data_IF_387318645673
#
_entry.id   IF_387318645673
#
_cell.length_a   1.000
_cell.length_b   1.000
_cell.length_c   1.000
_cell.angle_alpha   90.00
_cell.angle_beta   90.00
_cell.angle_gamma   90.00
#
_symmetry.space_group_name_H-M   'P 1'
#
loop_
_entity.id
_entity.type
_entity.pdbx_description
1 polymer ?
#
# COMPACT_ATOMS: atom_id res chain seq x y z
N UNK A 1 -18.52 -2.93 -10.25
CA UNK A 1 -17.28 -3.62 -10.38
C UNK A 1 -16.39 -2.35 -10.91
N UNK A 2 -15.31 -1.47 -10.33
CA UNK A 2 -14.55 -0.27 -10.56
C UNK A 2 -13.39 0.09 -9.60
N UNK A 3 -12.22 -1.13 -9.12
CA UNK A 3 -11.51 -0.09 -8.36
C UNK A 3 -10.48 -0.27 -9.66
N UNK A 4 -10.11 0.70 -10.15
CA UNK A 4 -9.45 0.60 -11.37
C UNK A 4 -7.73 0.09 -10.77
N UNK A 5 -7.40 -0.65 -11.62
CA UNK A 5 -5.84 -1.37 -11.30
C UNK A 5 -4.58 0.03 -10.91
N UNK A 6 -4.98 0.50 -11.48
CA UNK A 6 -4.03 2.64 -11.48
C UNK A 6 -3.63 2.97 -9.80
N UNK A 7 -3.99 2.75 -8.63
CA UNK A 7 -4.33 3.44 -7.73
C UNK A 7 -4.86 4.63 -7.47
N UNK A 8 -5.37 4.88 -8.45
CA UNK A 8 -6.65 6.12 -8.09
C UNK A 8 -7.37 5.80 -7.65
N UNK A 9 -8.06 6.53 -6.33
CA UNK A 9 -8.95 6.30 -5.62
C UNK A 9 -10.79 6.14 -5.97
N UNK A 10 -10.70 5.58 -6.99
CA UNK A 10 -12.06 5.43 -7.75
C UNK A 10 -12.57 4.58 -5.92
N UNK A 11 -13.79 5.59 -5.23
CA UNK A 11 -14.24 5.04 -4.16
C UNK A 11 -15.05 3.52 -4.46
N UNK A 12 -15.02 2.68 -3.01
CA UNK A 12 -16.01 2.00 -3.23
C UNK A 12 -17.59 2.18 -3.38
N UNK A 13 -17.63 1.30 -4.53
CA UNK A 13 -19.27 2.21 -5.10
C UNK A 13 -20.53 1.18 -4.26
N UNK A 14 -20.34 0.60 -3.17
CA UNK A 14 -21.28 0.55 -2.12
C UNK A 14 -20.73 0.55 -0.94
N UNK A 15 -20.07 1.87 -0.92
CA UNK A 15 -20.14 2.79 0.52
C UNK A 15 -19.19 1.95 1.57
N UNK A 16 -18.79 0.73 2.08
CA UNK A 16 -18.22 0.66 2.54
C UNK A 16 -16.41 0.28 2.23
N UNK A 17 -15.59 1.50 3.15
CA UNK A 17 -14.44 1.09 3.12
C UNK A 17 -13.72 1.46 4.48
N UNK A 18 -13.03 0.11 4.22
CA UNK A 18 -12.02 0.04 5.80
C UNK A 18 -10.20 -0.10 5.16
N UNK A 19 -9.76 0.23 6.53
CA UNK A 19 -8.30 0.16 6.05
C UNK A 19 -7.36 0.07 7.38
N UNK A 20 -6.56 -0.98 7.48
CA UNK A 20 -5.93 -1.61 8.38
C UNK A 20 -4.47 -1.07 8.01
N UNK A 21 -3.28 -0.64 9.20
CA UNK A 21 -2.26 0.15 8.77
C UNK A 21 -1.54 -0.79 9.57
N UNK A 22 -0.24 -0.88 9.01
CA UNK A 22 0.80 -1.20 9.92
C UNK A 22 2.05 -0.20 10.56
N UNK A 23 2.78 0.24 11.21
CA UNK A 23 3.92 1.09 11.31
C UNK A 23 5.10 0.85 12.29
N UNK A 24 6.01 0.92 11.87
CA UNK A 24 7.19 0.63 12.59
C UNK A 24 7.39 2.06 13.46
N UNK A 25 8.36 1.61 14.35
CA UNK A 25 8.80 2.21 15.59
C UNK A 25 8.65 3.81 14.92
N UNK A 26 8.89 4.22 14.05
CA UNK A 26 9.42 5.56 13.21
C UNK A 26 8.30 6.21 13.01
N UNK A 27 7.02 5.43 13.38
CA UNK A 27 5.81 6.00 12.43
C UNK A 27 5.91 5.80 10.97
N UNK A 28 6.45 5.06 10.49
CA UNK A 28 6.38 4.88 8.75
C UNK A 28 5.53 3.59 8.71
N UNK A 29 5.05 3.76 7.15
CA UNK A 29 3.92 2.30 7.33
C UNK A 29 4.66 1.50 6.39
N UNK A 30 4.48 -0.12 7.41
CA UNK A 30 4.94 -1.30 6.75
C UNK A 30 3.78 -1.88 6.12
N UNK A 31 2.93 -2.13 6.71
CA UNK A 31 1.46 -2.46 5.31
C UNK A 31 0.36 -1.67 5.79
N UNK A 32 -0.48 -1.97 4.50
CA UNK A 32 -1.50 -1.10 4.42
C UNK A 32 -2.91 -2.57 3.41
N UNK A 33 -3.75 -2.60 4.21
CA UNK A 33 -4.53 -3.29 3.82
C UNK A 33 -5.93 -2.97 3.50
N UNK A 34 -6.64 -3.05 2.96
CA UNK A 34 -7.96 -1.87 2.52
C UNK A 34 -8.58 -2.72 1.83
N UNK A 35 -9.93 -2.90 2.66
CA UNK A 35 -11.10 -4.01 2.09
C UNK A 35 -12.35 -2.87 1.46
N UNK A 36 -12.97 -3.08 0.39
CA UNK A 36 -13.53 -2.64 -0.44
C UNK A 36 -14.64 -3.42 -0.79
N UNK A 37 -15.94 -3.48 -0.49
CA UNK A 37 -16.97 -5.05 -0.65
C UNK A 37 -16.09 -5.96 0.01
N UNK A 38 -16.15 -6.67 -1.13
CA UNK A 38 -15.61 -7.73 -1.49
C UNK A 38 -14.06 -7.89 -2.32
N UNK A 39 -13.41 -6.42 -2.33
CA UNK A 39 -12.53 -6.91 -2.71
C UNK A 39 -11.36 -6.54 -1.64
N UNK A 40 -10.24 -7.10 -1.60
CA UNK A 40 -8.83 -6.99 -0.61
C UNK A 40 -7.67 -6.45 -1.17
N UNK A 41 -7.27 -5.38 -1.18
CA UNK A 41 -5.70 -4.83 -1.29
C UNK A 41 -4.58 -4.72 -0.65
N UNK A 42 -4.18 -5.18 -0.67
CA UNK A 42 -2.64 -5.62 0.39
C UNK A 42 -1.19 -4.82 -0.19
N UNK A 43 -1.04 -3.80 0.92
CA UNK A 43 0.18 -3.77 0.21
C UNK A 43 1.58 -3.15 1.15
N UNK A 44 2.96 -3.34 0.97
CA UNK A 44 3.40 -3.75 1.61
C UNK A 44 4.88 -2.92 1.68
N UNK A 45 5.66 -2.31 2.46
CA UNK A 45 6.53 -1.38 2.44
C UNK A 45 8.01 -1.94 3.20
N UNK A 46 9.32 -1.44 2.43
CA UNK A 46 10.49 -1.77 3.74
C UNK A 46 11.19 -0.17 3.78
N UNK A 47 12.14 0.49 4.33
CA UNK A 47 12.33 1.56 4.16
C UNK A 47 14.01 1.50 4.75
N UNK A 48 14.89 2.23 4.06
CA UNK A 48 16.08 2.14 4.34
C UNK A 48 16.48 2.79 5.96
N UNK A 49 17.69 2.86 6.02
CA UNK A 49 18.30 3.70 7.91
C UNK A 49 17.60 4.84 7.86
N UNK A 50 17.97 5.74 6.77
CA UNK A 50 18.00 7.00 6.21
C UNK A 50 16.62 7.67 6.13
N UNK A 51 15.32 6.64 6.50
CA UNK A 51 13.64 6.97 6.08
C UNK A 51 13.61 6.76 4.69
N UNK A 52 14.21 6.77 3.61
CA UNK A 52 14.14 6.25 2.31
C UNK A 52 13.26 4.76 2.13
N UNK A 53 12.15 4.97 1.37
CA UNK A 53 11.67 3.92 1.03
C UNK A 53 12.92 2.53 0.32
N UNK A 54 12.73 1.92 0.86
CA UNK A 54 13.49 0.52 -0.06
C UNK A 54 12.38 -0.26 -0.94
N UNK A 55 11.72 -0.78 -0.68
CA UNK A 55 10.94 -1.47 -1.59
C UNK A 55 9.91 -0.84 -1.01
N UNK A 56 8.56 -1.73 -2.20
CA UNK A 56 7.21 -1.68 -2.54
C UNK A 56 6.38 -2.74 -3.08
N UNK A 57 5.28 -3.06 -2.47
CA UNK A 57 4.47 -4.61 -2.95
C UNK A 57 3.62 -4.36 -3.12
N UNK A 58 3.17 -4.68 -4.29
CA UNK A 58 1.38 -3.50 -4.97
C UNK A 58 0.43 -4.71 -4.31
N UNK A 59 -0.74 -4.21 -4.34
CA UNK A 59 -1.69 -5.65 -3.91
C UNK A 59 -2.04 -6.36 -5.41
N UNK A 60 -1.38 -5.97 -6.15
CA UNK A 60 -1.27 -7.54 -7.54
C UNK A 60 -0.41 -8.42 -7.57
N UNK A 61 0.69 -7.61 -6.07
CA UNK A 61 1.45 -8.87 -6.23
C UNK A 61 2.75 -8.31 -6.49
N UNK A 62 3.29 -7.19 -7.35
CA UNK A 62 3.97 -6.53 -7.98
C UNK A 62 5.44 -6.10 -6.84
N UNK A 63 6.52 -6.29 -7.44
CA UNK A 63 7.49 -5.72 -6.56
C UNK A 63 8.27 -4.28 -6.84
N UNK A 64 8.85 -3.77 -6.44
CA UNK A 64 9.35 -2.88 -6.50
C UNK A 64 10.46 -2.68 -5.39
N UNK A 65 11.89 -2.40 -5.73
CA UNK A 65 12.67 -1.57 -5.41
C UNK A 65 13.30 -0.41 -5.89
N UNK A 66 13.87 0.43 -4.99
CA UNK A 66 14.37 1.87 -4.66
C UNK A 66 15.55 1.76 -4.76
N UNK A 67 16.83 2.47 -5.82
CA UNK A 67 18.01 2.96 -5.11
C UNK A 67 17.76 4.16 -5.33
N UNK A 68 18.75 5.12 -4.25
CA UNK A 68 18.80 6.35 -4.29
C UNK A 68 21.00 6.32 -4.65
N UNK A 69 20.71 7.45 -5.84
CA UNK A 69 22.19 7.80 -5.27
C UNK A 69 22.69 8.73 -4.30
N UNK A 70 23.82 9.29 -3.64
CA UNK A 70 24.43 9.66 -2.63
C UNK A 70 24.81 11.28 -3.05
#
# INVERSE_FOLDING_TARGET
MSCDAAGNQAGCDDGWISAVYAYDADGRKLSETVECGDSTMAYGYTYYQNGLKKTFTDSAGRFYAYAYDA
#
